data_IF_262389721718
#
_entry.id   IF_262389721718
#
_cell.length_a   1.000
_cell.length_b   1.000
_cell.length_c   1.000
_cell.angle_alpha   90.00
_cell.angle_beta   90.00
_cell.angle_gamma   90.00
#
_symmetry.space_group_name_H-M   'P 1'
#
loop_
_entity.id
_entity.type
_entity.pdbx_description
1 polymer ?
#
# COMPACT_ATOMS: atom_id res chain seq x y z
N UNK A 1 9.52 -15.00 -5.40
CA UNK A 1 9.07 -16.01 -4.23
C UNK A 1 8.48 -15.16 -3.24
N UNK A 2 7.53 -13.90 -3.81
CA UNK A 2 7.22 -12.94 -2.62
C UNK A 2 5.73 -13.25 -2.40
N UNK A 3 4.61 -14.38 -2.92
CA UNK A 3 3.81 -14.92 -3.11
C UNK A 3 3.19 -15.27 -1.36
N UNK A 4 4.31 -16.07 -0.79
CA UNK A 4 4.26 -16.84 0.26
C UNK A 4 3.46 -16.35 1.16
N UNK A 5 4.72 -15.20 1.60
CA UNK A 5 4.08 -14.60 3.16
C UNK A 5 2.82 -13.58 2.79
N UNK A 6 2.58 -12.63 1.98
CA UNK A 6 1.37 -12.53 1.54
C UNK A 6 0.48 -12.44 1.61
N UNK A 7 -0.28 -14.30 1.31
CA UNK A 7 -1.20 -14.77 1.17
C UNK A 7 -1.21 -15.56 2.90
N UNK A 8 -0.21 -15.95 3.46
CA UNK A 8 -0.17 -16.14 5.04
C UNK A 8 -0.52 -14.62 5.75
N UNK A 9 -0.61 -13.93 5.30
CA UNK A 9 -0.69 -12.36 6.47
C UNK A 9 -1.92 -12.18 5.87
N UNK A 10 -2.40 -12.29 4.57
CA UNK A 10 -4.14 -12.00 3.96
C UNK A 10 -5.01 -12.97 5.23
N UNK A 11 -4.68 -14.42 5.38
CA UNK A 11 -5.38 -15.41 5.76
C UNK A 11 -5.48 -15.10 7.53
N UNK A 12 -4.89 -14.00 8.45
CA UNK A 12 -5.24 -13.36 9.82
C UNK A 12 -6.26 -13.09 9.73
N UNK A 13 -7.15 -13.21 10.32
CA UNK A 13 -8.18 -12.54 10.80
C UNK A 13 -8.18 -11.40 11.68
N UNK A 14 -7.73 -10.16 11.25
CA UNK A 14 -7.76 -8.81 12.54
C UNK A 14 -8.56 -9.38 13.06
N UNK A 15 -7.92 -8.91 14.74
CA UNK A 15 -8.62 -9.16 15.82
C UNK A 15 -9.67 -7.65 15.71
N UNK A 16 -9.43 -6.48 15.00
CA UNK A 16 -10.40 -5.22 15.12
C UNK A 16 -10.73 -4.86 13.55
N UNK A 17 -11.27 -5.83 13.08
CA UNK A 17 -11.60 -5.43 11.15
C UNK A 17 -12.91 -4.55 10.84
N UNK A 18 -13.36 -4.04 11.77
CA UNK A 18 -13.97 -2.38 11.61
C UNK A 18 -12.64 -1.27 11.82
N UNK A 19 -11.76 -1.51 12.76
CA UNK A 19 -10.39 -0.33 12.77
C UNK A 19 -9.99 -0.58 11.41
N UNK A 20 -9.34 -2.14 10.70
CA UNK A 20 -8.56 -2.04 9.37
C UNK A 20 -9.31 -1.61 8.17
N UNK A 21 -10.44 -1.44 8.05
CA UNK A 21 -11.53 -1.21 7.12
C UNK A 21 -11.58 0.26 7.23
N UNK A 22 -11.27 0.90 8.38
CA UNK A 22 -11.31 2.32 8.06
C UNK A 22 -9.74 2.99 7.59
N UNK A 23 -8.66 2.08 7.91
CA UNK A 23 -7.57 2.62 7.40
C UNK A 23 -7.66 2.09 6.25
N UNK A 24 -7.75 0.97 5.86
CA UNK A 24 -8.07 1.12 4.27
C UNK A 24 -8.67 2.06 3.27
N UNK A 25 -9.55 2.63 3.94
CA UNK A 25 -10.50 3.44 3.44
C UNK A 25 -9.87 4.86 3.17
N UNK A 26 -9.15 4.92 4.43
CA UNK A 26 -8.43 6.16 4.74
C UNK A 26 -7.19 6.48 3.34
N UNK A 27 -6.57 5.43 3.81
CA UNK A 27 -5.59 5.28 2.50
C UNK A 27 -6.12 5.27 1.24
N UNK A 28 -6.82 4.52 1.39
CA UNK A 28 -7.38 5.13 -0.22
C UNK A 28 -7.94 5.62 -0.66
N UNK A 29 -8.79 6.32 -0.02
CA UNK A 29 -9.05 8.25 -0.30
C UNK A 29 -7.67 8.86 -0.53
N UNK A 30 -6.62 9.02 0.42
CA UNK A 30 -5.49 9.45 0.27
C UNK A 30 -4.75 9.57 -0.80
N UNK A 31 -4.45 7.90 -1.04
CA UNK A 31 -3.56 7.86 -2.72
C UNK A 31 -5.04 8.01 -3.64
N UNK A 32 -6.23 8.51 -3.53
CA UNK A 32 -7.14 8.69 -5.16
C UNK A 32 -7.00 9.97 -5.00
N UNK A 33 -7.34 10.83 -4.29
CA UNK A 33 -7.31 12.41 -4.20
C UNK A 33 -5.87 13.18 -4.22
N UNK A 34 -4.64 12.51 -3.56
CA UNK A 34 -3.65 12.83 -3.71
C UNK A 34 -3.03 13.07 -4.82
N UNK A 35 -1.39 13.62 -4.58
CA UNK A 35 -0.35 13.38 -5.80
C UNK A 35 -0.57 11.68 -6.14
N UNK A 36 0.02 11.69 -7.20
CA UNK A 36 0.06 10.00 -7.85
C UNK A 36 0.85 9.32 -6.87
N UNK A 37 1.98 10.13 -6.26
CA UNK A 37 3.55 9.40 -5.43
C UNK A 37 2.76 10.51 -4.37
N UNK A 38 3.01 9.61 -2.70
CA UNK A 38 2.79 10.21 -1.71
C UNK A 38 3.75 9.47 -1.00
N UNK A 39 4.36 10.34 0.31
CA UNK A 39 5.60 9.90 0.81
C UNK A 39 5.10 9.27 1.97
N UNK A 40 5.85 8.10 2.61
CA UNK A 40 5.45 6.71 3.23
C UNK A 40 5.27 7.67 5.00
N UNK A 41 6.08 8.37 4.91
CA UNK A 41 6.06 9.36 6.52
C UNK A 41 4.62 10.32 6.48
N UNK A 42 3.79 10.38 5.48
CA UNK A 42 2.97 11.24 5.68
C UNK A 42 1.74 10.35 6.14
N UNK A 43 1.94 8.90 5.13
CA UNK A 43 0.93 7.83 5.30
C UNK A 43 0.78 7.24 7.05
N UNK A 44 2.20 7.16 7.90
CA UNK A 44 2.30 6.93 9.10
C UNK A 44 1.52 7.95 9.87
N UNK A 45 1.38 9.02 9.72
CA UNK A 45 1.00 10.26 10.57
C UNK A 45 -0.44 10.35 10.64
N UNK A 46 -0.93 10.05 9.19
CA UNK A 46 -2.58 10.07 9.07
C UNK A 46 -2.95 8.93 9.84
N UNK A 47 -2.51 7.91 9.83
CA UNK A 47 -2.73 6.53 10.18
C UNK A 47 -2.36 6.49 12.26
N UNK A 48 -1.68 7.20 12.13
CA UNK A 48 -1.19 6.69 13.48
C UNK A 48 -0.09 5.25 13.79
N UNK A 49 0.03 4.88 12.88
CA UNK A 49 0.55 3.52 12.70
C UNK A 49 2.36 3.29 12.53
N UNK A 50 2.89 2.37 12.98
CA UNK A 50 4.14 1.92 12.55
C UNK A 50 4.19 2.30 11.00
N UNK A 51 5.88 2.29 10.51
CA UNK A 51 5.84 2.50 9.14
C UNK A 51 5.48 0.28 8.75
N UNK A 52 6.12 -0.48 9.03
CA UNK A 52 6.00 -2.07 8.76
C UNK A 52 3.98 -2.11 8.54
N UNK A 53 3.48 -1.52 9.83
CA UNK A 53 1.56 -1.99 9.59
C UNK A 53 1.29 -1.32 8.54
N UNK A 54 1.79 0.26 8.40
CA UNK A 54 1.63 1.16 7.38
C UNK A 54 1.04 0.90 5.74
N UNK A 55 2.82 -0.36 5.84
CA UNK A 55 3.20 -0.46 4.41
C UNK A 55 2.50 -1.92 4.29
N UNK A 56 1.66 -3.00 5.16
CA UNK A 56 1.31 -3.88 5.04
C UNK A 56 -0.21 -3.43 4.52
N UNK A 57 -1.09 -2.52 5.34
CA UNK A 57 -1.98 -2.27 4.49
C UNK A 57 -2.02 -1.39 2.88
N UNK A 58 -1.00 -0.42 2.86
CA UNK A 58 -1.15 -0.42 1.44
C UNK A 58 -1.05 -1.21 0.68
N UNK A 59 -0.04 -2.08 0.28
CA UNK A 59 -0.20 -3.83 -0.29
C UNK A 59 -1.69 -4.46 -0.26
N UNK A 60 -2.24 -4.57 0.63
CA UNK A 60 -3.51 -5.28 0.88
C UNK A 60 -4.41 -4.04 -0.08
N UNK A 61 -4.65 -2.31 0.03
CA UNK A 61 -5.24 -1.78 -0.63
C UNK A 61 -4.80 -1.52 -2.66
N UNK A 62 -4.16 -2.76 -2.78
CA UNK A 62 -3.59 -2.34 -4.13
C UNK A 62 -2.50 -1.80 -4.59
N UNK A 63 -1.99 -1.28 -3.03
CA UNK A 63 -0.44 0.34 -3.83
C UNK A 63 0.42 -0.59 -3.68
N UNK A 64 1.84 0.03 -3.96
CA UNK A 64 2.84 0.07 -4.41
C UNK A 64 4.28 1.03 -3.65
N UNK A 65 5.18 0.82 -3.51
CA UNK A 65 6.26 1.82 -2.88
C UNK A 65 6.80 2.13 -4.66
N UNK A 66 7.32 3.24 -4.70
CA UNK A 66 7.82 4.01 -6.12
C UNK A 66 9.41 3.14 -5.93
N UNK A 67 9.90 2.80 -7.29
CA UNK A 67 10.97 2.26 -7.80
C UNK A 67 12.28 3.69 -7.26
N UNK A 68 12.19 4.34 -8.32
CA UNK A 68 12.72 5.76 -8.57
C UNK A 68 12.76 6.56 -6.68
N UNK A 69 11.39 7.09 -6.31
CA UNK A 69 11.26 7.82 -5.90
C UNK A 69 11.17 7.68 -4.21
N UNK A 70 12.05 7.19 -3.74
CA UNK A 70 12.15 6.75 -2.42
C UNK A 70 11.16 7.32 -1.20
N UNK A 71 10.46 5.76 -0.60
CA UNK A 71 9.73 5.99 0.41
C UNK A 71 8.49 7.10 -0.03
N UNK A 72 8.20 6.16 -1.50
CA UNK A 72 6.92 6.94 -1.52
C UNK A 72 5.77 5.68 -2.31
N UNK A 73 4.80 5.98 -2.36
CA UNK A 73 3.72 4.86 -2.13
C UNK A 73 2.43 5.55 -2.90
N UNK A 74 2.09 4.71 -3.93
CA UNK A 74 0.77 5.25 -4.48
C UNK A 74 0.00 4.04 -5.12
N UNK A 75 -1.15 4.05 -5.39
CA UNK A 75 -1.58 2.90 -5.94
C UNK A 75 -0.98 2.30 -7.37
N UNK A 76 -1.46 1.08 -7.91
CA UNK A 76 -0.67 0.52 -8.69
C UNK A 76 -1.67 0.90 -9.86
N UNK A 77 -3.13 1.33 -9.99
CA UNK A 77 -3.81 1.83 -10.83
C UNK A 77 -3.99 2.94 -10.94
N UNK A 78 -3.24 3.82 -10.14
CA UNK A 78 -2.48 5.47 -10.82
C UNK A 78 -0.77 5.51 -11.39
N UNK A 79 -0.15 4.49 -10.71
CA UNK A 79 1.09 4.71 -11.15
C UNK A 79 1.54 2.36 -11.57
N UNK A 80 0.98 2.40 -12.55
CA UNK A 80 1.20 0.75 -13.22
C UNK A 80 2.73 0.37 -12.78
N UNK A 81 3.06 -0.74 -13.05
CA UNK A 81 4.18 -1.11 -13.32
C UNK A 81 4.36 -0.53 -14.94
N UNK A 82 5.67 0.20 -14.90
CA UNK A 82 5.72 -0.20 -16.54
C UNK A 82 5.71 -1.69 -16.81
N UNK A 83 5.53 -2.01 -18.09
CA UNK A 83 5.61 -3.83 -18.48
C UNK A 83 6.97 -3.67 -18.56
N UNK A 84 6.89 -4.78 -18.05
CA UNK A 84 8.44 -5.58 -18.63
C UNK A 84 8.21 -5.93 -19.96
N UNK A 85 9.11 -5.08 -20.57
CA UNK A 85 9.58 -5.86 -22.43
C UNK A 85 8.83 -7.43 -22.28
N UNK A 86 7.99 -7.54 -22.59
CA UNK A 86 8.06 -8.98 -23.24
C UNK A 86 9.00 -8.28 -24.19
N UNK A 87 10.52 -9.89 -23.88
CA UNK A 87 11.36 -9.93 -24.63
C UNK A 87 10.80 -11.56 -25.36
N UNK A 88 10.95 -11.15 -26.69
CA UNK A 88 10.65 -12.22 -27.30
C UNK A 88 11.46 -12.97 -27.34
#
# INVERSE_FOLDING_TARGET
MATTWLSAHLGRKSQHPKFDKAIERLLTEMLNKGPKWRKLDTLIHVTGLSAEHTKEYLIEIGARGSETGGDRWGLISRNPLSEIATAD
#
